data_IF_978690281740
#
_entry.id   IF_978690281740
#
_cell.length_a   1.000
_cell.length_b   1.000
_cell.length_c   1.000
_cell.angle_alpha   90.00
_cell.angle_beta   90.00
_cell.angle_gamma   90.00
#
_symmetry.space_group_name_H-M   'P 1'
#
loop_
_entity.id
_entity.type
_entity.pdbx_description
1 polymer ?
#
# COMPACT_ATOMS: atom_id res chain seq x y z
N UNK A 1 2.64 6.83 -15.98
CA UNK A 1 2.23 6.36 -15.16
C UNK A 1 1.65 7.51 -14.20
N UNK A 2 1.25 8.80 -14.91
CA UNK A 2 1.28 10.03 -14.10
C UNK A 2 0.08 9.79 -12.76
N UNK A 3 -0.87 9.11 -13.05
CA UNK A 3 -1.82 8.64 -12.31
C UNK A 3 -1.18 7.59 -11.33
N UNK A 4 -0.62 6.92 -10.55
CA UNK A 4 0.07 6.19 -9.69
C UNK A 4 0.91 7.36 -9.27
N UNK A 5 1.83 7.83 -9.85
CA UNK A 5 2.51 9.11 -9.56
C UNK A 5 1.97 9.95 -8.10
N UNK A 6 0.64 10.39 -8.94
CA UNK A 6 -0.05 11.54 -8.23
C UNK A 6 -0.82 10.83 -7.15
N UNK A 7 -1.05 9.61 -7.10
CA UNK A 7 -1.90 8.92 -6.65
C UNK A 7 -1.05 8.73 -5.33
N UNK A 8 0.28 8.42 -5.38
CA UNK A 8 1.26 8.13 -4.25
C UNK A 8 1.98 8.72 -3.44
N UNK A 9 2.04 10.13 -4.36
CA UNK A 9 2.63 11.62 -3.59
C UNK A 9 1.82 12.35 -3.68
N UNK A 10 0.25 12.33 -3.84
CA UNK A 10 -0.30 13.31 -3.60
C UNK A 10 -1.81 12.91 -2.98
N UNK A 11 -2.16 11.86 -3.20
CA UNK A 11 -3.06 11.90 -2.49
C UNK A 11 -3.50 10.35 -1.74
N UNK A 12 -2.20 9.53 -1.62
CA UNK A 12 -2.18 8.72 -0.49
C UNK A 12 -1.95 9.45 1.14
N UNK A 13 -1.04 9.96 1.34
CA UNK A 13 -0.49 10.62 2.25
C UNK A 13 -1.48 12.02 2.95
N UNK A 14 -2.58 12.39 2.22
CA UNK A 14 -3.56 13.00 2.72
C UNK A 14 -4.99 12.24 3.40
N UNK A 15 -4.82 10.82 2.85
CA UNK A 15 -6.57 10.43 3.23
C UNK A 15 -5.65 9.18 3.97
N UNK A 16 -4.75 8.73 4.31
CA UNK A 16 -3.82 7.68 5.04
C UNK A 16 -3.81 7.90 6.51
N UNK A 17 -5.07 7.01 7.28
CA UNK A 17 -4.84 6.86 8.61
C UNK A 17 -3.41 7.34 9.64
N UNK A 18 -2.53 6.89 8.97
CA UNK A 18 -1.22 6.80 9.58
C UNK A 18 -0.24 6.90 8.42
N UNK A 19 0.56 8.36 8.54
CA UNK A 19 1.66 8.23 7.59
C UNK A 19 3.22 8.80 8.11
N UNK A 20 4.03 7.85 7.59
CA UNK A 20 5.34 7.64 8.36
C UNK A 20 6.50 7.92 6.78
N UNK A 21 7.10 8.94 7.76
CA UNK A 21 8.47 9.22 7.08
C UNK A 21 9.49 8.69 6.97
N UNK A 22 10.41 8.66 6.00
CA UNK A 22 11.28 7.76 6.07
C UNK A 22 11.34 5.97 6.00
N UNK A 23 12.35 5.82 6.12
CA UNK A 23 12.90 4.48 6.45
C UNK A 23 12.35 3.83 7.87
N UNK A 24 11.27 3.27 7.37
CA UNK A 24 10.84 2.39 8.88
C UNK A 24 11.33 0.96 9.34
N UNK A 25 11.48 0.68 10.40
CA UNK A 25 11.60 -0.96 10.81
C UNK A 25 10.72 -1.09 11.53
N UNK A 26 9.94 -2.25 11.91
CA UNK A 26 8.58 -2.52 12.28
C UNK A 26 9.04 -4.13 13.12
N UNK A 27 9.17 -4.24 14.17
CA UNK A 27 9.06 -5.11 15.13
C UNK A 27 8.96 -4.94 16.29
N UNK A 28 8.67 -6.37 17.03
CA UNK A 28 8.64 -6.47 18.67
C UNK A 28 7.61 -4.86 19.17
N UNK A 29 8.03 -4.69 19.50
CA UNK A 29 7.60 -3.25 20.48
C UNK A 29 7.24 -2.36 20.11
N UNK A 30 8.10 -2.08 18.56
CA UNK A 30 8.37 -1.26 17.66
C UNK A 30 7.26 -0.71 16.72
N UNK A 31 6.44 -1.63 16.41
CA UNK A 31 4.64 -2.26 15.81
C UNK A 31 3.96 -0.80 16.16
N UNK A 32 4.12 0.11 14.85
CA UNK A 32 2.66 1.15 15.17
C UNK A 32 0.92 0.09 14.63
N UNK A 33 0.07 0.72 15.36
CA UNK A 33 -1.35 0.22 15.56
C UNK A 33 -1.85 0.13 13.48
N UNK A 34 -1.89 -1.10 13.26
CA UNK A 34 -1.82 -1.53 11.85
C UNK A 34 -3.64 -1.93 11.43
N UNK A 35 -4.37 -1.87 12.14
CA UNK A 35 -5.46 -2.07 11.96
C UNK A 35 -6.03 -3.43 12.41
N UNK A 36 -7.27 -3.76 12.33
CA UNK A 36 -7.51 -4.91 12.91
C UNK A 36 -9.17 -5.05 11.87
N UNK A 37 -9.52 -6.75 11.54
CA UNK A 37 -10.63 -7.24 10.74
C UNK A 37 -12.01 -6.00 11.01
N UNK A 38 -11.72 -5.28 12.27
CA UNK A 38 -13.30 -4.72 12.58
C UNK A 38 -13.13 -3.24 12.29
N UNK A 39 -11.85 -2.91 12.32
CA UNK A 39 -11.06 -1.26 12.21
C UNK A 39 -10.09 -1.23 11.29
N UNK A 40 -10.44 -1.41 10.13
CA UNK A 40 -9.08 -1.59 9.05
C UNK A 40 -8.69 0.04 8.66
N UNK A 41 -7.20 -0.23 8.28
CA UNK A 41 -6.31 0.87 8.38
C UNK A 41 -5.81 1.42 6.70
N UNK A 42 -5.60 2.33 6.51
CA UNK A 42 -5.30 2.75 5.71
C UNK A 42 -3.53 3.51 5.76
N UNK A 43 -2.33 2.72 5.80
CA UNK A 43 -1.19 3.10 6.32
C UNK A 43 -0.06 3.12 5.15
N UNK A 44 0.35 4.32 5.24
CA UNK A 44 1.11 5.05 4.22
C UNK A 44 3.10 5.08 4.99
N UNK A 45 3.71 4.20 3.86
CA UNK A 45 5.41 4.48 4.18
C UNK A 45 6.04 5.06 3.32
N UNK A 46 6.06 6.68 3.14
CA UNK A 46 6.83 7.18 2.46
C UNK A 46 8.89 6.76 2.85
N UNK A 47 9.12 5.59 2.18
CA UNK A 47 10.52 5.59 2.36
C UNK A 47 10.68 3.73 2.53
N UNK A 48 11.51 3.04 2.61
CA UNK A 48 11.73 1.93 3.05
C UNK A 48 11.00 0.99 3.96
N UNK A 49 10.66 0.28 4.24
CA UNK A 49 9.57 -0.75 5.17
C UNK A 49 10.06 -2.19 5.28
N UNK A 50 11.08 -2.36 6.58
CA UNK A 50 11.27 -3.42 7.30
C UNK A 50 10.40 -4.14 8.25
N UNK A 51 9.64 -5.17 7.72
CA UNK A 51 8.82 -5.60 8.84
C UNK A 51 9.26 -7.52 9.09
N UNK A 52 8.95 -7.17 10.78
CA UNK A 52 10.06 -8.69 11.56
C UNK A 52 9.48 -8.84 12.29
N UNK A 53 9.36 -10.04 13.19
CA UNK A 53 9.14 -10.64 14.24
C UNK A 53 7.59 -10.33 14.81
N UNK A 54 6.64 -10.75 13.70
CA UNK A 54 5.17 -10.57 13.92
C UNK A 54 4.60 -9.68 13.75
N UNK A 55 5.09 -9.18 12.49
CA UNK A 55 4.29 -7.92 12.56
C UNK A 55 2.71 -8.42 11.72
N UNK A 56 1.41 -8.11 12.17
CA UNK A 56 0.16 -8.39 11.65
C UNK A 56 -0.41 -7.06 11.32
N UNK A 57 -1.21 -6.62 10.66
CA UNK A 57 -2.51 -5.61 10.33
C UNK A 57 -3.42 -5.88 8.81
N UNK A 58 -4.46 -5.19 9.14
CA UNK A 58 -5.68 -5.24 8.75
C UNK A 58 -6.17 -3.70 7.63
N UNK A 59 -6.18 -3.84 6.10
CA UNK A 59 -6.20 -2.71 5.50
C UNK A 59 -5.86 -2.75 4.18
N UNK A 60 -4.92 -1.08 4.10
CA UNK A 60 -4.69 -0.68 2.95
C UNK A 60 -2.83 -0.72 3.52
N UNK A 61 -1.84 -1.20 3.26
CA UNK A 61 -0.30 -0.80 3.26
C UNK A 61 0.35 -0.68 2.19
N UNK A 62 0.67 0.81 1.81
CA UNK A 62 1.12 1.62 0.71
C UNK A 62 2.69 1.52 1.25
N UNK A 63 3.61 1.12 0.49
CA UNK A 63 5.29 1.45 0.87
C UNK A 63 6.05 2.30 -0.46
N UNK A 64 6.02 3.02 -0.45
CA UNK A 64 6.68 4.56 -0.94
C UNK A 64 8.45 3.75 -0.98
N UNK A 65 8.74 3.05 -1.59
CA UNK A 65 9.76 2.22 -1.37
C UNK A 65 10.14 0.83 -1.76
N UNK A 66 11.32 0.41 -0.63
CA UNK A 66 11.24 -1.34 -0.60
C UNK A 66 10.32 -2.12 0.47
N UNK A 67 9.50 -2.83 0.07
CA UNK A 67 8.91 -3.38 1.30
C UNK A 67 9.65 -4.86 1.34
N UNK A 68 10.55 -5.18 2.47
CA UNK A 68 11.51 -6.32 2.69
C UNK A 68 10.96 -6.64 4.42
N UNK A 69 11.94 -7.71 4.91
CA UNK A 69 11.16 -8.31 5.76
C UNK A 69 12.27 -9.43 6.70
N UNK A 70 11.80 -10.31 7.77
CA UNK A 70 12.45 -11.31 8.17
C UNK A 70 11.10 -12.32 9.16
N UNK A 71 11.16 -13.48 9.02
CA UNK A 71 10.25 -13.79 10.30
C UNK A 71 8.77 -13.79 10.26
N UNK A 72 8.29 -14.45 10.76
CA UNK A 72 6.40 -14.29 10.60
C UNK A 72 5.40 -13.22 10.67
N UNK A 73 4.64 -12.87 9.63
CA UNK A 73 3.99 -11.62 9.45
C UNK A 73 2.58 -11.97 8.49
N UNK A 74 1.94 -11.53 8.70
CA UNK A 74 0.82 -11.84 8.39
C UNK A 74 -0.15 -10.01 8.27
N UNK A 75 -1.00 -10.18 6.83
CA UNK A 75 -1.72 -9.19 6.15
C UNK A 75 -3.03 -9.12 5.96
N UNK A 76 -3.92 -8.75 6.11
CA UNK A 76 -5.33 -8.87 5.68
C UNK A 76 -5.90 -7.60 5.15
N UNK A 77 -6.06 -7.89 3.57
CA UNK A 77 -6.21 -6.53 2.88
C UNK A 77 -4.76 -6.55 1.46
N UNK A 78 -5.08 -5.21 1.48
CA UNK A 78 -4.34 -4.82 0.24
C UNK A 78 -2.67 -4.08 0.60
N UNK A 79 -1.56 -4.55 -0.20
CA UNK A 79 -0.60 -4.05 -0.15
C UNK A 79 0.06 -3.51 -1.45
N UNK A 80 0.51 -2.36 -1.02
CA UNK A 80 0.67 -1.48 -2.88
C UNK A 80 2.07 -1.38 -2.36
N UNK A 81 3.12 -1.63 -3.10
CA UNK A 81 4.18 -1.29 -3.01
C UNK A 81 4.87 -0.63 -4.51
N UNK A 82 4.74 1.07 -4.10
CA UNK A 82 4.49 1.33 -5.53
C UNK A 82 5.86 2.66 -5.14
N UNK A 83 6.84 3.20 -6.02
CA UNK A 83 7.36 3.70 -6.07
C UNK A 83 9.09 3.45 -6.36
N UNK A 84 10.10 2.83 -5.25
CA UNK A 84 11.13 1.60 -5.82
C UNK A 84 10.37 0.38 -6.38
N UNK A 85 9.54 -0.03 -6.07
CA UNK A 85 8.90 -1.04 -6.77
C UNK A 85 9.83 -2.15 -6.43
N UNK A 86 10.33 -2.32 -5.51
CA UNK A 86 10.76 -3.95 -5.00
C UNK A 86 9.89 -4.60 -3.13
N UNK A 87 9.53 -5.44 -3.81
CA UNK A 87 9.06 -5.92 -2.47
C UNK A 87 9.81 -7.41 -2.41
N UNK A 88 10.33 -7.62 -1.52
CA UNK A 88 11.90 -8.37 -1.08
C UNK A 88 11.38 -9.63 0.18
N UNK A 89 10.62 -10.51 -0.46
CA UNK A 89 9.71 -11.14 0.76
C UNK A 89 10.68 -12.66 1.10
N UNK A 90 11.74 -12.28 0.85
CA UNK A 90 11.87 -13.74 0.66
C UNK A 90 12.49 -14.17 2.05
N UNK A 91 13.08 -13.21 3.06
CA UNK A 91 13.38 -13.75 4.42
C UNK A 91 12.03 -13.82 5.49
N UNK A 92 11.05 -14.01 4.55
CA UNK A 92 9.76 -13.36 5.53
C UNK A 92 8.99 -14.64 5.12
N UNK A 93 8.24 -15.50 6.48
CA UNK A 93 7.12 -16.55 6.20
C UNK A 93 5.76 -15.40 6.12
N UNK A 94 5.20 -15.01 5.41
CA UNK A 94 4.29 -13.98 5.23
C UNK A 94 3.06 -14.83 4.67
N UNK A 95 2.22 -14.46 5.51
CA UNK A 95 0.41 -14.60 5.28
C UNK A 95 -0.32 -13.32 5.23
N UNK A 96 -0.35 -13.30 3.10
CA UNK A 96 -1.47 -12.15 2.57
C UNK A 96 -2.26 -13.38 2.11
N UNK A 97 -3.69 -12.60 2.93
CA UNK A 97 -5.15 -12.92 2.86
C UNK A 97 -5.46 -11.44 2.01
N UNK A 98 -5.97 -11.71 0.88
CA UNK A 98 -5.96 -10.38 -0.09
C UNK A 98 -4.98 -10.25 -1.17
N UNK A 99 -4.37 -9.11 -1.68
CA UNK A 99 -3.82 -9.23 -2.39
C UNK A 99 -2.27 -8.46 -2.61
N UNK A 100 -1.34 -8.12 -2.82
CA UNK A 100 -0.11 -7.47 -3.84
C UNK A 100 0.04 -6.96 -4.56
N UNK A 101 -0.09 -5.88 -4.59
CA UNK A 101 0.45 -5.07 -5.74
C UNK A 101 1.78 -4.95 -5.97
N UNK A 102 3.03 -4.38 -6.83
CA UNK A 102 4.10 -3.92 -7.06
C UNK A 102 4.68 -3.29 -8.30
N UNK A 103 4.66 -2.14 -8.06
CA UNK A 103 5.14 -1.19 -9.28
C UNK A 103 6.44 -0.48 -8.96
N UNK A 104 7.60 -0.23 -9.96
CA UNK A 104 8.15 0.40 -9.65
C UNK A 104 8.25 1.82 -10.85
N UNK A 105 7.72 2.71 -10.29
CA UNK A 105 7.65 4.17 -10.79
C UNK A 105 9.03 5.04 -10.79
N UNK A 106 9.85 5.92 -11.97
CA UNK A 106 11.19 6.65 -12.33
C UNK A 106 10.39 8.30 -12.25
N UNK A 107 11.02 9.03 -11.73
CA UNK A 107 10.71 10.57 -11.54
C UNK A 107 11.22 10.64 -13.02
N UNK A 108 10.33 11.59 -14.02
CA UNK A 108 10.60 12.30 -14.82
C UNK A 108 9.08 12.82 -15.15
N UNK A 109 9.22 13.77 -16.53
CA UNK A 109 7.70 14.42 -17.37
C UNK A 109 7.82 13.75 -18.40
N UNK A 110 6.53 13.34 -18.48
CA UNK A 110 5.88 12.40 -17.44
C UNK A 110 6.95 11.32 -17.03
N UNK A 111 6.35 10.71 -15.91
CA UNK A 111 7.20 9.76 -14.98
C UNK A 111 6.67 8.94 -16.03
N UNK A 112 7.78 7.76 -15.59
CA UNK A 112 7.80 5.81 -16.02
C UNK A 112 7.59 5.02 -15.23
N UNK A 113 7.36 3.88 -16.17
CA UNK A 113 7.80 2.66 -15.29
C UNK A 113 8.83 2.40 -15.52
N UNK A 114 9.57 2.00 -13.83
CA UNK A 114 11.03 1.55 -14.00
C UNK A 114 10.88 -0.47 -13.31
N UNK A 115 12.08 -0.82 -13.42
CA UNK A 115 12.25 -2.62 -13.52
C UNK A 115 11.66 -2.62 -12.38
N UNK A 116 10.78 -3.74 -12.10
CA UNK A 116 9.34 -3.76 -10.69
C UNK A 116 10.87 -5.30 -10.45
N UNK A 117 11.14 -5.34 -9.01
CA UNK A 117 11.25 -6.58 -8.68
C UNK A 117 10.59 -7.13 -7.77
N UNK A 118 10.53 -8.32 -7.95
CA UNK A 118 9.12 -9.23 -6.08
C UNK A 118 10.08 -10.54 -6.46
N UNK A 119 10.42 -10.56 -4.95
CA UNK A 119 10.88 -12.29 -4.51
C UNK A 119 9.53 -12.11 -3.80
N UNK A 120 9.24 -13.78 -3.39
CA UNK A 120 8.72 -14.92 -2.54
C UNK A 120 9.71 -15.63 -2.07
N UNK A 121 9.64 -16.08 -0.68
CA UNK A 121 10.48 -17.08 -0.29
C UNK A 121 10.10 -17.91 1.02
N UNK A 122 10.79 -18.71 1.71
CA UNK A 122 10.18 -19.32 2.98
C UNK A 122 8.65 -20.20 3.10
N UNK A 123 8.18 -19.97 3.89
CA UNK A 123 6.89 -20.79 4.10
C UNK A 123 5.60 -19.59 3.91
N UNK A 124 5.33 -18.67 2.63
CA UNK A 124 5.11 -17.48 2.76
C UNK A 124 3.67 -18.37 1.54
N UNK A 125 2.14 -17.75 1.71
CA UNK A 125 1.18 -17.67 1.49
C UNK A 125 0.75 -16.89 0.82
N UNK A 126 -0.16 -16.42 -0.44
CA UNK A 126 -0.99 -15.55 -0.88
C UNK A 126 -2.33 -15.79 -1.28
N UNK A 127 -3.45 -15.49 -1.20
CA UNK A 127 -4.36 -15.92 -0.77
C UNK A 127 -5.40 -14.60 -1.48
N UNK A 128 -5.79 -15.07 -2.77
CA UNK A 128 -6.85 -13.78 -3.14
C UNK A 128 -7.74 -14.30 -2.59
N UNK A 129 -8.33 -13.43 -1.82
CA UNK A 129 -10.07 -13.49 -0.86
C UNK A 129 -11.15 -12.18 -1.40
N UNK A 130 -11.87 -12.32 -1.92
CA UNK A 130 -12.54 -11.36 -2.11
C UNK A 130 -13.35 -10.41 -1.11
N UNK A 131 -13.89 -11.09 0.22
CA UNK A 131 -13.73 -10.00 1.33
C UNK A 131 -12.75 -9.30 1.89
N UNK A 132 -11.54 -10.09 1.43
CA UNK A 132 -10.37 -8.95 2.26
C UNK A 132 -10.15 -8.27 0.91
N UNK A 133 -10.14 -8.20 -0.17
CA UNK A 133 -10.18 -7.33 -1.37
C UNK A 133 -11.15 -6.44 -1.19
N UNK A 134 -11.85 -6.39 -0.76
CA UNK A 134 -13.41 -5.74 -0.48
C UNK A 134 -12.90 -4.32 0.52
N UNK A 135 -12.32 -5.56 1.63
CA UNK A 135 -12.26 -4.25 2.54
C UNK A 135 -10.75 -3.72 2.86
N UNK A 136 -10.15 -3.98 1.50
CA UNK A 136 -8.79 -3.43 1.14
C UNK A 136 -9.64 -2.24 0.39
N UNK A 137 -10.03 -2.52 -0.86
CA UNK A 137 -10.59 -1.36 -1.35
C UNK A 137 -11.64 -0.56 -0.73
N UNK A 138 -12.62 -0.91 0.19
CA UNK A 138 -13.05 0.20 1.17
C UNK A 138 -12.65 1.56 1.65
N UNK A 139 -10.89 1.06 1.91
CA UNK A 139 -10.50 1.83 2.83
C UNK A 139 -9.36 2.99 1.87
N UNK A 140 -9.56 2.74 0.77
CA UNK A 140 -8.93 3.54 -0.99
C UNK A 140 -9.32 4.92 -0.67
N UNK A 141 -8.70 5.80 -1.27
CA UNK A 141 -9.90 7.55 -1.01
C UNK A 141 -10.67 7.31 -2.71
N UNK A 142 -12.02 7.61 -2.70
CA UNK A 142 -12.81 7.42 -4.16
C UNK A 142 -12.20 8.10 -4.55
N UNK A 143 -12.50 7.64 -6.16
CA UNK A 143 -11.74 8.61 -7.33
C UNK A 143 -13.20 9.16 -7.66
N UNK A 144 -12.94 10.62 -8.29
CA UNK A 144 -13.59 10.95 -9.15
C UNK A 144 -14.45 11.04 -10.22
N UNK A 145 -14.77 9.63 -10.75
CA UNK A 145 -14.61 9.74 -12.16
C UNK A 145 -15.73 10.46 -13.30
N UNK A 146 -16.54 11.52 -12.62
CA UNK A 146 -17.14 12.10 -13.84
C UNK A 146 -17.77 13.56 -12.75
N UNK A 147 -17.94 14.58 -13.09
CA UNK A 147 -18.55 16.39 -12.86
C UNK A 147 -19.00 16.49 -14.32
N UNK A 148 -20.84 16.51 -13.89
CA UNK A 148 -21.38 17.37 -14.81
C UNK A 148 -21.40 18.61 -13.65
N UNK A 149 -21.06 19.76 -13.99
CA UNK A 149 -21.49 21.10 -13.18
C UNK A 149 -22.76 21.86 -14.90
N UNK A 150 -23.60 21.84 -14.49
CA UNK A 150 -24.61 22.69 -15.02
C UNK A 150 -24.59 24.12 -14.38
N UNK A 151 -24.37 24.83 -15.40
CA UNK A 151 -24.79 26.35 -15.05
C UNK A 151 -25.94 26.66 -15.50
N UNK A 152 -27.03 26.88 -15.01
CA UNK A 152 -28.00 27.39 -15.23
C UNK A 152 -28.02 28.52 -15.50
N UNK A 153 -27.77 28.88 -16.95
CA UNK A 153 -27.81 30.50 -17.56
C UNK A 153 -29.51 31.00 -17.15
N UNK A 154 -29.87 31.18 -16.30
CA UNK A 154 -31.14 31.93 -16.28
C UNK A 154 -30.88 33.44 -15.94
N UNK A 155 -30.44 33.84 -17.36
CA UNK A 155 -30.59 35.83 -17.79
C UNK A 155 -31.25 35.98 -19.28
N UNK A 156 -32.80 36.83 -18.74
CA UNK A 156 -33.07 38.05 -19.63
C UNK A 156 -33.13 38.84 -19.04
#
# INVERSE_FOLDING_TARGET
>A
PAYLWNFIYNVIPKFADSVFQGDQQWSGSGVPPLGTPQSPRLTYVNGDLAMGGGVSGTGVLVVNGELKGNGKNDWTGLILVIGKGVANMSGMNIGINGGIYVVSLQAGNPPTFGTTQFSIGGNSNVQASDTALHLGIENLPPVEVSRREVTSSMDP
#
